data_IF_867487240839
#
_entry.id   IF_867487240839
#
_cell.length_a   1.000
_cell.length_b   1.000
_cell.length_c   1.000
_cell.angle_alpha   90.00
_cell.angle_beta   90.00
_cell.angle_gamma   90.00
#
_symmetry.space_group_name_H-M   'P 1'
#
loop_
_entity.id
_entity.type
_entity.pdbx_description
1 polymer ?
#
# COMPACT_ATOMS: atom_id res chain seq x y z
N UNK A 1 -72.26 -12.44 -54.06
CA UNK A 1 -72.74 -11.17 -53.04
C UNK A 1 -71.85 -10.24 -52.74
N UNK A 2 -71.10 -9.51 -53.29
CA UNK A 2 -69.89 -8.61 -52.41
C UNK A 2 -70.28 -7.05 -52.37
N UNK A 3 -69.43 -6.68 -50.38
CA UNK A 3 -69.99 -5.24 -51.00
C UNK A 3 -68.71 -4.86 -50.40
N UNK A 4 -68.58 -3.58 -50.61
CA UNK A 4 -66.58 -3.16 -50.91
C UNK A 4 -66.86 -2.60 -49.37
N UNK A 5 -65.66 -2.68 -48.77
CA UNK A 5 -64.74 -1.72 -47.79
C UNK A 5 -64.54 -0.54 -47.98
N UNK A 6 -65.19 0.53 -47.05
CA UNK A 6 -64.90 1.82 -46.72
C UNK A 6 -64.09 2.23 -46.41
N UNK A 7 -62.83 2.81 -46.55
CA UNK A 7 -61.14 3.18 -46.23
C UNK A 7 -61.72 4.79 -45.67
N UNK A 8 -61.92 5.02 -44.25
CA UNK A 8 -61.89 6.40 -43.67
C UNK A 8 -60.37 6.29 -43.15
N UNK A 9 -59.65 7.72 -44.09
CA UNK A 9 -58.59 8.14 -43.81
C UNK A 9 -59.16 9.17 -42.09
N UNK A 10 -57.60 9.05 -41.29
CA UNK A 10 -57.84 9.94 -40.02
C UNK A 10 -56.77 10.79 -40.07
N UNK A 11 -56.70 12.21 -39.88
CA UNK A 11 -55.67 12.86 -39.74
C UNK A 11 -54.53 12.68 -39.36
N UNK A 12 -53.39 12.49 -39.23
CA UNK A 12 -52.09 12.16 -38.35
C UNK A 12 -52.14 14.01 -37.53
N UNK A 13 -52.17 14.33 -36.44
CA UNK A 13 -52.04 14.77 -35.81
C UNK A 13 -50.58 14.99 -35.12
N UNK A 14 -49.43 15.92 -35.63
CA UNK A 14 -48.33 15.72 -35.00
C UNK A 14 -47.98 16.00 -33.79
N UNK A 15 -47.62 15.30 -33.18
CA UNK A 15 -47.44 15.56 -31.39
C UNK A 15 -45.53 15.48 -31.43
N UNK A 16 -45.50 17.28 -30.79
CA UNK A 16 -43.74 17.29 -30.90
C UNK A 16 -43.68 16.45 -29.60
N UNK A 17 -42.77 15.78 -29.62
CA UNK A 17 -42.47 14.93 -28.37
C UNK A 17 -40.69 16.36 -27.14
N UNK A 18 -41.88 17.14 -26.46
CA UNK A 18 -40.78 17.51 -25.64
C UNK A 18 -39.83 16.05 -25.20
N UNK A 19 -38.72 16.30 -25.14
CA UNK A 19 -37.22 16.00 -25.06
C UNK A 19 -37.05 16.89 -23.70
N UNK A 20 -37.35 16.12 -22.88
CA UNK A 20 -37.06 16.51 -20.90
C UNK A 20 -35.52 16.00 -21.22
N UNK A 21 -34.41 16.68 -21.67
CA UNK A 21 -33.15 16.39 -21.50
C UNK A 21 -32.92 16.43 -19.78
N UNK A 22 -33.08 15.43 -19.16
CA UNK A 22 -32.06 14.83 -17.68
C UNK A 22 -30.71 15.07 -17.77
N UNK A 23 -30.56 16.23 -17.88
CA UNK A 23 -29.16 16.42 -16.96
C UNK A 23 -28.52 15.42 -15.89
N UNK A 24 -28.40 14.58 -16.10
CA UNK A 24 -27.33 13.62 -14.86
C UNK A 24 -25.99 14.61 -14.29
N UNK A 25 -26.17 14.79 -13.59
CA UNK A 25 -24.81 15.52 -12.87
C UNK A 25 -24.41 14.15 -12.16
N UNK A 26 -22.98 13.71 -12.99
CA UNK A 26 -21.98 12.79 -12.48
C UNK A 26 -21.22 13.92 -12.17
N UNK A 27 -22.02 13.55 -10.61
CA UNK A 27 -20.93 14.32 -9.91
C UNK A 27 -19.06 12.88 -9.89
N UNK A 28 -17.67 13.25 -9.94
CA UNK A 28 -16.94 13.43 -10.12
C UNK A 28 -16.45 12.94 -8.46
N UNK A 29 -17.28 11.45 -8.03
CA UNK A 29 -16.69 11.77 -6.63
C UNK A 29 -14.93 11.78 -6.92
N UNK A 30 -14.75 12.53 -6.12
CA UNK A 30 -13.14 12.74 -5.82
C UNK A 30 -12.49 11.94 -5.10
N UNK A 31 -12.14 10.29 -5.70
CA UNK A 31 -11.70 9.79 -5.21
C UNK A 31 -9.89 10.68 -4.36
N UNK A 32 -10.40 10.87 -3.40
CA UNK A 32 -8.54 11.09 -3.14
C UNK A 32 -7.64 9.65 -3.94
N UNK A 33 -7.22 10.19 -5.41
CA UNK A 33 -6.06 9.36 -5.58
C UNK A 33 -4.60 9.66 -4.85
N UNK A 34 -4.96 8.55 -3.51
CA UNK A 34 -3.51 8.20 -2.90
C UNK A 34 -2.67 6.87 -4.45
N UNK A 35 -1.85 7.85 -5.49
CA UNK A 35 -1.16 7.47 -6.16
C UNK A 35 -0.22 6.79 -5.98
N UNK A 36 -0.48 4.98 -5.50
CA UNK A 36 0.23 4.18 -5.21
C UNK A 36 1.19 4.15 -6.21
N UNK A 37 2.67 4.62 -6.05
CA UNK A 37 4.03 4.27 -6.92
C UNK A 37 4.64 2.72 -6.85
N UNK A 38 5.31 2.82 -7.99
CA UNK A 38 6.01 1.68 -7.69
C UNK A 38 7.66 1.80 -8.28
N UNK A 39 8.14 1.04 -7.69
CA UNK A 39 9.86 1.62 -7.57
C UNK A 39 10.35 -0.33 -7.29
N UNK A 40 10.56 -0.90 -8.73
CA UNK A 40 11.15 -2.25 -9.07
C UNK A 40 10.50 -3.20 -8.17
N UNK A 41 10.56 -3.33 -7.04
CA UNK A 41 9.80 -4.61 -6.62
C UNK A 41 8.94 -3.83 -5.51
N UNK A 42 8.81 -2.48 -5.24
CA UNK A 42 8.73 -2.15 -4.44
C UNK A 42 7.04 -1.08 -4.55
N UNK A 43 6.30 -1.04 -3.86
CA UNK A 43 4.55 -0.37 -4.55
C UNK A 43 4.14 0.48 -3.01
N UNK A 44 3.71 1.71 -3.64
CA UNK A 44 2.99 2.37 -1.90
C UNK A 44 2.71 3.72 -2.63
N UNK A 45 2.83 4.24 -0.96
CA UNK A 45 3.18 6.00 -1.26
C UNK A 45 4.32 6.35 -0.22
N UNK A 46 4.82 7.45 -0.34
CA UNK A 46 5.62 7.92 0.09
C UNK A 46 5.42 9.59 0.17
N UNK A 47 3.86 10.44 0.71
CA UNK A 47 3.69 10.72 1.03
C UNK A 47 3.91 11.23 2.95
N UNK A 48 3.35 12.03 3.68
CA UNK A 48 3.81 12.66 4.96
C UNK A 48 3.59 11.22 6.09
N UNK A 49 2.39 10.44 5.49
CA UNK A 49 2.58 9.00 5.97
C UNK A 49 2.67 8.01 5.04
N UNK A 50 3.87 7.37 5.05
CA UNK A 50 3.98 6.36 3.94
C UNK A 50 4.42 4.85 4.18
N UNK A 51 3.42 4.34 3.39
CA UNK A 51 3.54 2.91 3.44
C UNK A 51 4.43 2.23 1.86
N UNK A 52 5.23 1.46 2.00
CA UNK A 52 6.20 0.60 1.06
C UNK A 52 6.09 -0.91 1.63
N UNK A 53 5.33 -1.53 0.23
CA UNK A 53 5.01 -2.67 0.33
C UNK A 53 5.85 -3.46 -1.03
N UNK A 54 6.16 -4.82 -0.37
CA UNK A 54 6.89 -5.94 -1.31
C UNK A 54 6.63 -7.11 -0.96
N UNK A 55 6.92 -8.08 -1.83
CA UNK A 55 6.40 -9.59 -2.06
C UNK A 55 7.27 -10.24 -2.84
N UNK A 56 7.78 -11.57 -1.75
CA UNK A 56 8.54 -12.77 -2.02
C UNK A 56 7.59 -13.69 -3.09
N UNK A 57 8.33 -14.28 -3.65
CA UNK A 57 7.79 -15.89 -4.44
C UNK A 57 7.42 -16.75 -3.38
N UNK A 58 7.47 -16.74 -2.28
CA UNK A 58 6.97 -17.50 -1.14
C UNK A 58 5.28 -16.77 -1.28
N UNK A 59 4.77 -15.77 -1.68
CA UNK A 59 3.92 -15.12 -1.26
C UNK A 59 3.62 -14.44 0.09
N UNK A 60 5.11 -13.95 0.50
CA UNK A 60 4.85 -13.35 1.89
C UNK A 60 5.08 -12.23 1.67
N UNK A 61 4.74 -11.07 2.35
CA UNK A 61 4.49 -9.22 2.12
C UNK A 61 5.28 -8.51 3.43
N UNK A 62 6.19 -7.94 2.65
CA UNK A 62 6.88 -7.05 3.70
C UNK A 62 6.50 -5.79 3.68
N UNK A 63 6.17 -5.05 5.19
CA UNK A 63 5.73 -3.77 4.39
C UNK A 63 6.49 -2.94 5.49
N UNK A 64 6.98 -1.99 5.01
CA UNK A 64 7.63 -0.90 6.06
C UNK A 64 6.31 0.39 6.18
N UNK A 65 6.43 0.85 6.95
CA UNK A 65 5.63 2.06 7.42
C UNK A 65 6.32 2.96 7.92
N UNK A 66 5.62 4.63 8.08
CA UNK A 66 5.56 5.57 8.71
C UNK A 66 4.80 6.26 9.03
N UNK A 67 4.21 5.88 10.61
CA UNK A 67 2.71 6.37 10.61
C UNK A 67 2.76 6.50 12.13
N UNK A 68 1.92 7.55 12.48
CA UNK A 68 1.45 7.51 13.84
C UNK A 68 2.95 7.69 14.91
N UNK A 69 3.96 8.82 14.32
CA UNK A 69 5.06 9.05 15.48
C UNK A 69 6.07 7.31 14.86
N UNK A 70 5.92 6.40 13.97
CA UNK A 70 6.60 5.46 14.34
C UNK A 70 6.93 4.91 13.05
N UNK A 71 8.19 4.62 12.66
CA UNK A 71 8.66 3.59 11.60
C UNK A 71 8.23 2.01 12.10
N UNK A 72 7.82 1.67 11.50
CA UNK A 72 7.36 0.04 11.28
C UNK A 72 7.75 -0.91 10.39
N UNK A 73 7.78 -2.14 10.34
CA UNK A 73 8.16 -3.22 9.77
C UNK A 73 7.42 -4.46 10.46
N UNK A 74 6.55 -4.78 9.20
CA UNK A 74 6.08 -5.89 9.23
C UNK A 74 5.89 -7.28 8.05
N UNK A 75 5.45 -7.93 8.33
CA UNK A 75 5.89 -9.37 7.78
C UNK A 75 4.02 -9.87 7.50
N UNK A 76 3.94 -10.33 6.74
CA UNK A 76 2.59 -10.68 6.59
C UNK A 76 2.76 -12.17 5.88
N UNK A 77 2.14 -13.47 6.40
CA UNK A 77 2.67 -14.94 5.41
C UNK A 77 1.22 -15.54 5.02
N UNK A 78 1.13 -16.19 4.09
CA UNK A 78 -0.39 -17.11 3.97
C UNK A 78 -0.71 -18.06 4.74
N UNK A 79 0.02 -17.94 5.48
CA UNK A 79 -0.61 -19.22 7.10
C UNK A 79 -0.68 -18.00 7.85
N UNK A 80 -0.32 -16.84 8.22
CA UNK A 80 -0.33 -15.89 9.26
C UNK A 80 -2.16 -15.53 9.37
N UNK A 81 -2.54 -15.66 10.47
CA UNK A 81 -4.20 -14.71 10.92
C UNK A 81 -3.71 -13.54 10.76
N UNK A 82 -2.49 -12.63 11.41
CA UNK A 82 -2.84 -11.61 11.51
C UNK A 82 -1.33 -11.06 10.92
N UNK A 83 -0.73 -9.84 10.58
CA UNK A 83 1.07 -9.55 10.24
C UNK A 83 1.50 -9.45 11.74
N UNK A 84 2.45 -9.86 11.00
CA UNK A 84 3.79 -10.00 12.37
C UNK A 84 5.02 -8.50 12.23
N UNK A 85 5.18 -7.76 13.21
CA UNK A 85 5.94 -6.92 13.24
C UNK A 85 6.55 -6.06 14.32
N UNK A 86 7.32 -5.28 14.23
CA UNK A 86 7.79 -4.13 15.53
C UNK A 86 6.75 -3.57 16.57
N UNK A 87 5.76 -3.43 16.15
CA UNK A 87 4.38 -3.35 16.93
C UNK A 87 3.99 -4.78 18.00
N UNK A 88 4.90 -5.72 17.59
CA UNK A 88 4.93 -6.81 18.73
C UNK A 88 5.90 -7.31 19.43
N UNK A 89 5.35 -7.33 20.97
CA UNK A 89 6.43 -7.96 22.00
C UNK A 89 6.90 -8.99 21.25
N UNK A 90 7.33 -10.01 20.23
CA UNK A 90 8.14 -11.04 20.17
C UNK A 90 9.54 -10.86 20.10
N UNK A 91 10.87 -11.86 20.85
CA UNK A 91 11.67 -11.78 21.09
C UNK A 91 12.38 -11.90 19.68
N UNK A 92 13.31 -11.51 19.61
CA UNK A 92 14.22 -12.11 18.64
C UNK A 92 14.03 -11.41 17.23
N UNK A 93 12.83 -10.72 17.27
CA UNK A 93 12.92 -9.96 15.76
C UNK A 93 13.80 -9.06 15.17
N UNK A 94 14.25 -9.38 13.81
CA UNK A 94 14.91 -8.93 13.65
C UNK A 94 15.10 -9.04 12.13
N UNK A 95 15.49 -7.07 10.91
CA UNK A 95 15.84 -7.76 9.71
C UNK A 95 16.94 -7.49 9.22
N UNK A 96 17.13 -8.67 8.42
CA UNK A 96 18.81 -8.84 7.71
C UNK A 96 18.61 -8.15 6.67
N UNK A 97 19.47 -7.29 6.18
CA UNK A 97 19.94 -6.70 4.91
C UNK A 97 21.14 -7.53 4.63
N UNK A 98 20.48 -8.61 3.40
CA UNK A 98 22.24 -9.44 3.20
C UNK A 98 22.67 -10.33 4.32
N UNK A 99 23.56 -10.38 4.86
CA UNK A 99 24.20 -10.98 6.30
C UNK A 99 24.22 -10.06 8.16
N UNK A 100 23.90 -8.41 7.31
CA UNK A 100 23.94 -7.88 8.42
C UNK A 100 21.92 -7.85 9.03
N UNK A 101 22.13 -8.23 10.31
CA UNK A 101 21.02 -8.15 11.08
C UNK A 101 20.57 -6.99 12.19
N UNK A 102 19.49 -6.09 12.09
CA UNK A 102 18.90 -5.10 12.42
C UNK A 102 17.39 -5.37 13.30
N UNK A 103 17.92 -5.40 14.93
CA UNK A 103 16.91 -5.45 15.50
C UNK A 103 15.84 -4.85 15.79
N UNK A 104 14.40 -5.21 16.41
CA UNK A 104 13.51 -4.52 16.26
C UNK A 104 12.94 -3.57 17.50
N UNK A 105 14.25 -4.38 18.69
CA UNK A 105 13.74 -3.53 19.98
C UNK A 105 13.99 -2.19 20.34
N UNK A 106 12.67 -1.54 20.98
CA UNK A 106 12.89 -0.80 21.66
C UNK A 106 13.95 -1.51 22.91
N UNK A 107 14.75 -0.69 23.59
CA UNK A 107 16.10 -1.07 24.24
C UNK A 107 14.55 -0.48 25.27
N UNK A 108 14.84 -1.14 26.55
CA UNK A 108 13.53 -1.82 27.13
C UNK A 108 13.41 0.26 28.31
N UNK A 109 14.38 1.27 28.02
CA UNK A 109 14.84 2.32 28.34
C UNK A 109 14.29 3.87 27.43
N UNK A 110 13.70 3.10 26.20
CA UNK A 110 13.42 4.37 25.51
C UNK A 110 12.44 4.26 24.89
N UNK A 111 11.16 5.70 24.69
CA UNK A 111 9.68 5.38 24.93
C UNK A 111 9.60 5.25 23.49
N UNK A 112 10.64 5.05 22.39
CA UNK A 112 10.33 4.95 20.93
C UNK A 112 10.37 3.40 21.23
N UNK A 113 8.96 2.96 20.35
CA UNK A 113 8.34 1.33 20.51
C UNK A 113 8.35 1.49 18.62
N UNK A 114 9.54 1.19 17.80
CA UNK A 114 10.18 0.83 16.68
C UNK A 114 11.51 0.29 16.56
N UNK A 115 11.57 0.19 15.07
CA UNK A 115 12.94 0.04 14.60
C UNK A 115 13.77 0.93 14.30
N UNK A 116 14.99 1.08 14.80
CA UNK A 116 15.71 2.31 15.00
C UNK A 116 16.15 3.03 13.85
N UNK A 117 16.51 4.60 13.77
CA UNK A 117 17.31 5.14 13.29
C UNK A 117 18.56 4.66 12.46
N UNK A 118 18.92 3.83 12.57
CA UNK A 118 20.05 2.71 12.18
C UNK A 118 19.51 1.70 11.12
N UNK A 119 18.67 0.54 11.16
CA UNK A 119 18.09 0.15 10.10
C UNK A 119 17.27 0.79 9.21
N UNK A 120 16.44 2.16 9.35
CA UNK A 120 16.18 3.23 8.13
C UNK A 120 17.08 3.80 7.50
N UNK A 121 18.63 4.07 7.80
CA UNK A 121 19.15 4.83 7.15
C UNK A 121 20.44 3.28 6.20
N UNK A 122 19.83 2.39 7.12
CA UNK A 122 20.31 0.73 6.31
C UNK A 122 19.58 0.92 4.89
N UNK A 123 18.09 0.42 5.43
CA UNK A 123 17.49 0.38 3.98
C UNK A 123 17.50 1.73 2.95
N UNK A 124 17.60 2.71 3.19
CA UNK A 124 18.21 4.06 2.46
C UNK A 124 19.39 3.74 1.67
N UNK A 125 19.71 2.98 2.29
CA UNK A 125 21.47 2.43 1.14
C UNK A 125 21.36 1.23 1.07
N UNK A 126 20.25 0.55 0.79
CA UNK A 126 20.44 -1.15 0.08
C UNK A 126 20.35 -0.42 -1.42
N UNK A 127 20.96 -1.44 -2.08
CA UNK A 127 21.18 -1.79 -3.59
C UNK A 127 20.25 -2.54 -4.53
N UNK A 128 20.01 -2.51 -5.54
CA UNK A 128 19.24 -2.94 -6.16
C UNK A 128 19.23 -4.97 -5.96
N UNK A 129 20.63 -4.93 -5.53
CA UNK A 129 21.05 -6.61 -5.56
C UNK A 129 21.24 -7.12 -4.27
N UNK A 130 20.66 -6.26 -3.20
CA UNK A 130 20.76 -6.72 -1.98
C UNK A 130 19.15 -7.38 -2.01
N UNK A 131 19.11 -8.67 -0.93
CA UNK A 131 18.04 -8.73 -0.18
C UNK A 131 17.72 -8.84 1.76
N UNK A 132 16.47 -8.38 1.88
CA UNK A 132 15.72 -8.69 3.13
C UNK A 132 15.11 -10.16 3.72
N UNK A 133 16.01 -9.76 4.94
CA UNK A 133 14.81 -11.03 5.04
C UNK A 133 14.33 -10.51 6.70
N UNK A 134 13.38 -10.94 7.00
CA UNK A 134 12.51 -10.99 8.47
C UNK A 134 12.74 -12.57 8.94
N UNK A 135 13.51 -11.75 10.02
CA UNK A 135 13.46 -13.35 11.04
C UNK A 135 13.40 -12.92 12.74
N UNK A 136 12.62 -14.11 13.36
CA UNK A 136 12.50 -13.94 14.97
C UNK A 136 12.92 -15.24 14.87
N UNK A 137 12.21 -15.75 16.90
CA UNK A 137 12.63 -17.38 17.30
C UNK A 137 11.78 -18.25 16.87
N UNK A 138 11.10 -17.81 16.16
CA UNK A 138 9.79 -19.11 15.19
C UNK A 138 9.88 -18.48 13.77
N UNK A 139 10.25 -17.49 13.21
CA UNK A 139 9.79 -17.11 11.78
C UNK A 139 11.09 -16.87 11.20
N UNK A 140 11.06 -17.28 9.93
CA UNK A 140 12.04 -17.03 9.13
C UNK A 140 11.89 -16.90 7.83
N UNK A 141 11.46 -15.73 7.11
CA UNK A 141 10.82 -15.53 6.09
C UNK A 141 11.94 -16.13 4.96
N UNK A 142 11.34 -16.20 3.52
CA UNK A 142 12.04 -16.21 2.31
C UNK A 142 12.86 -14.79 1.95
N UNK A 143 13.79 -14.50 1.55
CA UNK A 143 14.60 -13.61 0.92
C UNK A 143 13.29 -12.29 0.08
N UNK A 144 13.46 -11.29 0.12
CA UNK A 144 12.80 -9.90 -0.13
C UNK A 144 13.73 -9.16 -1.10
N UNK A 145 13.60 -9.05 -2.35
CA UNK A 145 14.63 -8.23 -3.07
C UNK A 145 14.38 -6.48 -2.42
N UNK A 146 15.78 -6.37 -2.67
CA UNK A 146 15.59 -4.52 -2.23
C UNK A 146 15.27 -3.54 -3.31
N UNK A 147 15.39 -4.44 -4.33
CA UNK A 147 15.29 -3.48 -5.71
C UNK A 147 14.37 -2.59 -5.64
N UNK A 148 14.88 -1.21 -6.28
CA UNK A 148 14.34 0.14 -6.05
C UNK A 148 13.34 0.44 -4.51
N UNK A 149 14.06 -0.32 -3.45
CA UNK A 149 13.52 0.67 -2.00
C UNK A 149 14.88 2.08 -2.05
N UNK A 150 15.95 1.83 -2.13
CA UNK A 150 16.43 2.88 -2.19
C UNK A 150 16.16 4.05 -2.44
N UNK A 151 15.08 4.04 -3.94
CA UNK A 151 14.63 5.01 -4.92
C UNK A 151 13.62 5.35 -3.91
N UNK A 152 12.27 4.68 -3.73
CA UNK A 152 11.15 4.58 -2.93
C UNK A 152 11.76 5.47 -1.74
N UNK A 153 12.66 5.25 -0.82
CA UNK A 153 12.89 5.73 0.36
C UNK A 153 14.05 7.38 -0.14
N UNK A 154 14.15 7.89 -1.09
CA UNK A 154 15.26 8.86 -1.23
C UNK A 154 14.71 10.20 -0.62
N UNK A 155 13.12 10.72 -0.95
CA UNK A 155 12.39 11.78 -0.20
C UNK A 155 12.14 11.53 0.95
N UNK A 156 12.51 10.78 1.88
CA UNK A 156 11.77 10.34 2.93
C UNK A 156 12.80 10.50 4.22
N UNK A 157 12.45 11.22 5.48
CA UNK A 157 13.39 11.28 6.53
C UNK A 157 12.97 10.32 7.65
N UNK A 158 13.86 9.68 8.65
CA UNK A 158 13.31 8.93 9.85
C UNK A 158 12.83 9.86 10.77
N UNK A 159 13.01 11.02 10.68
CA UNK A 159 12.46 12.57 11.51
C UNK A 159 10.69 12.67 11.42
N UNK A 160 10.67 12.16 10.00
CA UNK A 160 9.16 12.16 9.59
C UNK A 160 8.12 11.27 10.65
N UNK A 161 8.75 10.13 10.77
CA UNK A 161 8.31 9.44 11.32
C UNK A 161 7.85 9.39 13.01
N UNK A 162 9.00 10.56 13.67
CA UNK A 162 9.02 10.47 14.82
C UNK A 162 8.65 11.83 15.36
N UNK A 163 8.58 13.09 14.43
CA UNK A 163 9.11 14.24 15.25
C UNK A 163 7.11 15.16 15.11
N UNK A 164 6.49 14.31 14.83
CA UNK A 164 4.98 15.13 15.12
C UNK A 164 4.09 14.85 16.45
N UNK A 165 5.34 15.16 17.57
CA UNK A 165 4.36 15.80 18.69
C UNK A 165 4.50 17.42 19.32
#
# INVERSE_FOLDING_TARGET
MTQPLKTRLFPLKWGVPFITSTLLFLSPAAHSLILDEEWGGWYGSTAMAWALTTQNEAGETLTLTCTNKAFRVQLNAPDFTEPVGSDYFVQGMQLRINDTAYDFFPSAFEDTVGPDKTLFHALKQTKDTDTLQFTSLQIDSQPFSAKGLAEALADTDYQDCVDHM
#
